data_IF_238391431724
#
_entry.id   IF_238391431724
#
_cell.length_a   1.000
_cell.length_b   1.000
_cell.length_c   1.000
_cell.angle_alpha   90.00
_cell.angle_beta   90.00
_cell.angle_gamma   90.00
#
_symmetry.space_group_name_H-M   'P 1'
#
loop_
_entity.id
_entity.type
_entity.pdbx_description
1 polymer ?
#
# COMPACT_ATOMS: atom_id res chain seq x y z
N UNK A 1 14.30 -4.27 1.93
CA UNK A 1 13.80 -3.16 1.26
C UNK A 1 14.60 -2.51 0.17
N UNK A 2 14.24 -2.96 -1.29
CA UNK A 2 14.66 -2.51 -2.34
C UNK A 2 14.76 -1.07 -2.69
N UNK A 3 15.53 -0.09 -1.90
CA UNK A 3 15.08 0.86 -2.35
C UNK A 3 16.17 1.17 -4.04
N UNK A 4 16.05 1.18 -5.17
CA UNK A 4 16.69 1.45 -6.26
C UNK A 4 17.19 2.74 -6.57
N UNK A 5 18.29 3.61 -5.98
CA UNK A 5 18.93 4.36 -6.03
C UNK A 5 19.53 4.00 -7.32
N UNK A 6 18.93 4.96 -8.17
CA UNK A 6 19.71 5.47 -9.34
C UNK A 6 20.10 6.89 -9.93
N UNK A 7 21.22 7.33 -10.11
CA UNK A 7 21.95 8.34 -9.88
C UNK A 7 21.62 9.02 -11.86
N UNK A 8 21.16 10.20 -11.85
CA UNK A 8 20.56 10.95 -13.66
C UNK A 8 21.17 9.94 -14.55
N UNK A 9 22.72 9.75 -14.75
CA UNK A 9 23.31 9.05 -15.57
C UNK A 9 22.70 7.43 -15.80
N UNK A 10 22.55 6.66 -14.70
CA UNK A 10 22.18 5.59 -15.21
C UNK A 10 20.74 5.56 -15.57
N UNK A 11 19.96 6.20 -15.50
CA UNK A 11 18.27 6.65 -16.20
C UNK A 11 18.73 7.06 -17.41
N UNK A 12 19.59 7.49 -17.98
CA UNK A 12 19.81 8.02 -19.42
C UNK A 12 20.37 6.49 -20.11
N UNK A 13 21.04 5.64 -19.14
CA UNK A 13 21.30 4.37 -19.87
C UNK A 13 20.22 3.08 -20.11
N UNK A 14 18.96 3.24 -19.29
CA UNK A 14 18.13 2.29 -18.52
C UNK A 14 17.71 1.80 -20.26
N UNK A 15 17.51 0.49 -20.55
CA UNK A 15 17.13 0.14 -21.72
C UNK A 15 15.43 -1.17 -21.24
N UNK A 16 14.61 -1.14 -22.02
CA UNK A 16 13.34 -1.78 -21.88
C UNK A 16 13.62 -2.82 -21.08
N UNK A 17 14.80 -3.60 -21.63
CA UNK A 17 14.66 -5.11 -20.68
C UNK A 17 15.75 -4.78 -19.14
N UNK A 18 16.13 -3.63 -19.09
CA UNK A 18 16.70 -3.52 -17.55
C UNK A 18 15.41 -3.13 -16.36
N UNK A 19 14.57 -2.38 -17.37
CA UNK A 19 13.21 -2.43 -16.55
C UNK A 19 12.58 -3.59 -16.64
N UNK A 20 12.14 -4.41 -17.57
CA UNK A 20 11.55 -5.71 -17.30
C UNK A 20 12.20 -6.98 -15.87
N UNK A 21 13.40 -6.96 -16.26
CA UNK A 21 13.94 -7.73 -15.48
C UNK A 21 13.64 -7.03 -13.88
N UNK A 22 14.11 -5.66 -13.84
CA UNK A 22 13.60 -5.09 -12.55
C UNK A 22 12.28 -5.59 -12.12
N UNK A 23 10.99 -5.14 -13.12
CA UNK A 23 9.65 -5.76 -12.41
C UNK A 23 9.73 -6.86 -11.90
N UNK A 24 10.19 -7.97 -13.45
CA UNK A 24 10.13 -8.91 -12.67
C UNK A 24 10.41 -10.08 -11.08
N UNK A 25 12.05 -9.18 -11.16
CA UNK A 25 12.40 -9.56 -9.97
C UNK A 25 11.99 -8.88 -8.71
N UNK A 26 11.64 -8.28 -8.62
CA UNK A 26 10.89 -7.65 -7.39
C UNK A 26 8.81 -7.87 -7.61
N UNK A 27 8.15 -8.28 -8.47
CA UNK A 27 7.08 -9.38 -8.75
C UNK A 27 6.65 -9.94 -7.51
N UNK A 28 6.79 -9.62 -6.13
CA UNK A 28 6.09 -10.70 -4.99
C UNK A 28 4.89 -10.78 -4.57
N UNK A 29 4.57 -10.92 -5.71
CA UNK A 29 3.05 -11.30 -5.71
C UNK A 29 2.01 -12.46 -5.25
N UNK A 30 3.14 -13.36 -4.26
CA UNK A 30 2.35 -14.79 -3.42
C UNK A 30 2.03 -13.77 -1.94
N UNK A 31 2.89 -13.39 -1.48
CA UNK A 31 3.24 -12.81 -0.18
C UNK A 31 1.94 -11.76 0.52
N UNK A 32 1.31 -10.50 -0.70
CA UNK A 32 1.21 -9.55 -0.43
C UNK A 32 -0.78 -10.27 -0.60
N UNK A 33 -0.83 -11.51 -1.62
CA UNK A 33 -1.94 -11.79 -1.87
C UNK A 33 -2.77 -12.37 -0.57
N UNK A 34 -2.10 -13.32 -0.05
CA UNK A 34 -1.89 -14.44 1.70
C UNK A 34 -2.07 -13.21 2.53
N UNK A 35 -1.98 -12.44 2.63
CA UNK A 35 -2.05 -11.13 3.68
C UNK A 35 -3.05 -10.46 3.54
N UNK A 36 -3.49 -10.07 2.51
CA UNK A 36 -4.79 -9.57 2.04
C UNK A 36 -6.00 -10.56 2.24
N UNK A 37 -5.94 -11.70 1.98
CA UNK A 37 -6.79 -12.32 2.04
C UNK A 37 -7.02 -12.68 3.69
N UNK A 38 -6.02 -13.24 4.62
CA UNK A 38 -6.03 -12.97 5.85
C UNK A 38 -6.67 -11.86 7.00
N UNK A 39 -6.68 -10.81 6.12
CA UNK A 39 -7.45 -9.14 6.65
C UNK A 39 -9.14 -9.25 6.15
N UNK A 40 -9.41 -9.96 4.63
CA UNK A 40 -10.56 -10.22 4.70
C UNK A 40 -11.06 -11.16 5.12
N UNK A 41 -10.45 -11.87 6.15
CA UNK A 41 -10.67 -13.04 6.39
C UNK A 41 -11.35 -14.65 5.67
N UNK A 42 -10.86 -14.27 4.59
CA UNK A 42 -10.45 -15.37 3.49
C UNK A 42 -9.04 -16.18 4.36
N UNK A 43 -9.03 -17.03 5.57
CA UNK A 43 -8.67 -18.08 6.25
C UNK A 43 -8.04 -19.28 5.53
N UNK A 44 -7.05 -19.94 5.78
CA UNK A 44 -6.78 -21.11 5.16
C UNK A 44 -7.75 -22.09 5.36
N UNK A 45 -8.19 -21.87 7.09
CA UNK A 45 -9.05 -23.36 7.41
C UNK A 45 -10.00 -23.34 6.66
N UNK A 46 -10.78 -21.76 5.72
CA UNK A 46 -11.76 -22.02 4.38
C UNK A 46 -11.72 -23.11 3.70
N UNK A 47 -10.24 -23.36 3.15
CA UNK A 47 -9.99 -24.67 1.95
C UNK A 47 -9.50 -25.67 2.70
N UNK A 48 -9.56 -26.12 3.87
CA UNK A 48 -9.06 -26.97 4.45
C UNK A 48 -10.21 -28.34 4.54
N UNK A 49 -10.06 -28.99 3.52
CA UNK A 49 -11.39 -30.54 4.15
C UNK A 49 -11.29 -31.73 5.11
N UNK A 50 -11.96 -32.19 5.58
CA UNK A 50 -11.61 -33.10 6.57
C UNK A 50 -11.74 -34.44 5.78
N UNK A 51 -10.79 -35.36 6.02
CA UNK A 51 -10.32 -36.39 5.84
C UNK A 51 -11.29 -37.24 5.58
N UNK A 52 -12.34 -37.44 6.44
CA UNK A 52 -13.67 -38.18 6.77
C UNK A 52 -14.46 -37.14 6.05
N UNK A 53 -15.38 -37.93 4.94
CA UNK A 53 -16.68 -37.22 4.37
C UNK A 53 -17.69 -37.12 4.74
N UNK A 54 -17.61 -38.40 6.01
CA UNK A 54 -18.99 -37.97 6.83
C UNK A 54 -19.23 -36.98 8.29
N UNK A 55 -18.45 -37.16 8.27
CA UNK A 55 -17.99 -35.76 9.52
C UNK A 55 -18.35 -34.56 9.09
N UNK A 56 -19.32 -33.72 10.21
CA UNK A 56 -19.84 -32.37 9.34
C UNK A 56 -18.46 -31.68 9.83
N UNK A 57 -18.45 -30.68 8.75
CA UNK A 57 -16.77 -29.42 8.51
C UNK A 57 -17.06 -28.34 8.64
N UNK A 58 -17.82 -28.00 9.87
CA UNK A 58 -17.50 -26.94 10.48
C UNK A 58 -15.96 -26.02 10.87
N UNK A 59 -15.89 -24.66 10.11
CA UNK A 59 -14.98 -23.93 9.97
C UNK A 59 -15.44 -22.77 10.40
N UNK A 60 -14.32 -22.40 11.38
CA UNK A 60 -14.62 -20.88 12.14
C UNK A 60 -13.31 -19.90 12.20
N UNK A 61 -14.17 -19.16 11.52
CA UNK A 61 -12.74 -17.76 11.11
C UNK A 61 -12.80 -16.75 12.12
N UNK A 62 -12.36 -16.72 13.05
CA UNK A 62 -11.63 -15.51 13.96
C UNK A 62 -10.59 -14.72 13.20
N UNK A 63 -11.18 -13.32 12.85
CA UNK A 63 -10.78 -12.33 12.02
C UNK A 63 -10.17 -11.63 13.06
N UNK A 64 -9.18 -11.69 13.68
CA UNK A 64 -8.38 -10.83 14.47
C UNK A 64 -7.44 -9.66 13.76
N UNK A 65 -6.79 -10.25 12.42
CA UNK A 65 -6.07 -10.05 11.83
C UNK A 65 -6.66 -8.16 11.44
N UNK A 66 -7.97 -8.22 10.70
CA UNK A 66 -8.71 -6.86 10.45
C UNK A 66 -8.77 -6.20 11.73
N UNK A 67 -9.01 -6.77 12.76
CA UNK A 67 -8.86 -5.48 14.35
C UNK A 67 -7.78 -5.18 14.55
N UNK A 68 -6.34 -6.01 14.61
CA UNK A 68 -5.99 -5.67 14.98
C UNK A 68 -5.28 -4.35 14.15
N UNK A 69 -5.36 -4.70 12.76
CA UNK A 69 -4.79 -3.52 12.21
C UNK A 69 -6.16 -2.55 11.88
N UNK A 70 -7.23 -2.73 11.71
CA UNK A 70 -8.17 -1.10 11.83
C UNK A 70 -7.88 -0.82 13.13
N UNK A 71 -7.81 -1.09 14.16
CA UNK A 71 -7.15 -0.48 15.52
C UNK A 71 -5.77 0.24 15.52
N UNK A 72 -4.59 -0.34 14.82
CA UNK A 72 -3.84 0.33 14.93
C UNK A 72 -3.57 1.32 13.52
N UNK A 73 -4.51 1.34 12.37
CA UNK A 73 -4.20 2.37 11.58
C UNK A 73 -5.57 3.65 12.04
N UNK A 74 -6.47 3.12 12.63
CA UNK A 74 -7.28 3.94 13.32
C UNK A 74 -6.68 5.39 14.58
N UNK A 75 -5.26 4.20 15.71
CA UNK A 75 -4.82 5.34 16.04
C UNK A 75 -3.65 5.87 15.90
N UNK A 76 -3.00 5.46 14.63
CA UNK A 76 -2.20 5.84 14.07
C UNK A 76 -2.15 7.28 13.26
N UNK A 77 -3.19 7.17 12.55
CA UNK A 77 -3.63 8.31 11.29
C UNK A 77 -5.05 8.59 11.23
N UNK A 78 -5.48 8.31 12.47
CA UNK A 78 -7.08 8.97 13.01
C UNK A 78 -7.06 10.01 13.12
N UNK A 79 -6.23 10.64 13.52
CA UNK A 79 -6.52 12.24 13.70
C UNK A 79 -5.34 12.74 12.73
N UNK A 80 -5.40 13.95 11.87
CA UNK A 80 -5.04 14.17 10.30
C UNK A 80 -3.58 15.07 11.09
N UNK A 81 -2.35 15.03 10.24
CA UNK A 81 -0.89 15.01 10.09
C UNK A 81 -1.33 16.94 10.55
N UNK A 82 -0.79 17.68 11.41
CA UNK A 82 -0.56 19.08 11.45
C UNK A 82 0.64 19.54 10.41
N UNK A 83 0.96 20.18 9.30
CA UNK A 83 2.12 20.92 9.24
C UNK A 83 2.48 22.25 9.39
N UNK A 84 3.54 22.53 9.68
CA UNK A 84 4.21 23.90 10.25
C UNK A 84 5.37 24.24 9.37
N UNK A 85 5.66 25.74 9.23
CA UNK A 85 6.54 26.04 8.59
C UNK A 85 6.52 27.38 8.81
N UNK A 86 8.00 28.33 9.05
CA UNK A 86 8.36 29.72 9.10
C UNK A 86 8.03 30.57 7.83
N UNK A 87 7.62 29.98 6.57
CA UNK A 87 7.38 30.52 5.31
C UNK A 87 5.92 30.33 5.14
N UNK A 88 4.92 31.08 5.15
CA UNK A 88 3.48 31.06 4.77
C UNK A 88 3.12 30.60 3.26
N UNK A 89 4.26 31.43 2.82
CA UNK A 89 3.80 31.06 0.92
C UNK A 89 3.89 29.61 1.00
N UNK A 90 5.11 28.60 1.23
CA UNK A 90 5.84 27.72 0.91
C UNK A 90 4.03 26.65 1.75
N UNK A 91 4.26 26.93 2.83
CA UNK A 91 3.14 26.10 3.82
C UNK A 91 1.78 26.26 2.64
N UNK A 92 1.22 27.52 2.76
CA UNK A 92 -0.35 27.73 1.82
C UNK A 92 0.08 26.01 0.23
N UNK A 93 1.08 26.89 -0.34
CA UNK A 93 1.29 25.88 -1.53
C UNK A 93 1.29 24.32 -1.30
N UNK A 94 1.95 24.04 -0.11
CA UNK A 94 1.46 22.30 0.20
C UNK A 94 0.58 22.19 0.50
N UNK A 95 -0.47 23.04 1.28
CA UNK A 95 -1.79 22.69 1.64
C UNK A 95 -2.54 22.60 0.08
N UNK A 96 -2.26 23.50 -0.68
CA UNK A 96 -3.37 23.82 -1.69
C UNK A 96 -3.14 21.86 -2.34
N UNK A 97 -1.80 21.57 -2.17
CA UNK A 97 -1.37 20.69 -2.95
C UNK A 97 -2.23 19.12 -2.25
N UNK A 98 -2.09 18.83 -1.48
CA UNK A 98 -2.50 18.30 0.08
C UNK A 98 -4.27 17.92 -0.23
N UNK A 99 -5.19 19.30 -0.16
CA UNK A 99 -6.21 19.36 0.11
C UNK A 99 -6.92 19.35 -1.54
N UNK A 100 -6.13 19.08 -2.51
CA UNK A 100 -6.55 18.49 -4.03
C UNK A 100 -6.39 17.11 -4.12
N UNK A 101 -5.11 16.54 -3.33
CA UNK A 101 -5.30 15.24 -3.47
C UNK A 101 -6.15 13.97 -2.74
N UNK A 102 -7.02 15.45 -1.19
CA UNK A 102 -7.46 14.69 0.16
C UNK A 102 -6.49 13.80 0.39
N UNK A 103 -5.41 14.10 0.83
CA UNK A 103 -3.95 13.70 1.57
C UNK A 103 -4.65 13.13 2.52
N UNK A 104 -5.24 13.17 3.44
CA UNK A 104 -6.09 12.74 4.73
C UNK A 104 -6.78 11.33 4.77
N UNK A 105 -7.54 11.00 3.80
CA UNK A 105 -8.39 10.08 3.34
C UNK A 105 -6.71 8.97 2.75
N UNK A 106 -5.93 9.89 2.04
CA UNK A 106 -5.43 9.08 1.16
C UNK A 106 -3.99 7.97 1.98
N UNK A 107 -3.60 8.83 3.31
CA UNK A 107 -2.74 8.60 4.55
C UNK A 107 -3.28 7.43 5.08
N UNK A 108 -4.61 7.56 5.04
CA UNK A 108 -5.14 6.47 6.01
C UNK A 108 -5.27 5.10 5.16
N UNK A 109 -5.37 4.83 4.01
CA UNK A 109 -5.41 4.12 3.10
C UNK A 109 -4.18 3.52 2.90
N UNK A 110 -3.11 4.24 2.79
CA UNK A 110 -1.65 4.06 2.39
C UNK A 110 -0.98 3.31 3.94
N UNK A 111 -1.47 3.79 5.31
CA UNK A 111 -1.27 3.51 6.37
C UNK A 111 -2.11 1.98 6.41
N UNK A 112 -3.27 1.79 6.23
CA UNK A 112 -3.92 0.40 6.22
C UNK A 112 -3.74 -0.21 5.39
N UNK A 113 -3.29 -0.19 4.17
CA UNK A 113 -2.34 -1.04 3.40
C UNK A 113 -1.11 -1.82 3.91
N UNK A 114 -0.20 -0.88 4.48
CA UNK A 114 0.79 -1.00 4.72
C UNK A 114 0.77 -1.94 6.01
N UNK A 115 0.33 -1.79 6.77
CA UNK A 115 -0.78 -2.32 8.12
C UNK A 115 -1.04 -4.09 7.62
N UNK A 116 -1.44 -3.92 6.31
CA UNK A 116 -1.99 -5.73 5.76
C UNK A 116 -0.86 -6.55 5.39
N UNK A 117 -0.75 -5.94 4.57
CA UNK A 117 0.25 -6.35 3.38
C UNK A 117 2.18 -5.87 3.29
N UNK A 118 2.56 -5.33 4.86
CA UNK A 118 3.66 -5.29 5.41
C UNK A 118 4.38 -3.93 4.20
N UNK A 119 3.80 -3.58 3.08
CA UNK A 119 4.20 -2.41 2.27
C UNK A 119 3.05 -2.09 1.34
N UNK A 120 3.58 -0.78 1.29
CA UNK A 120 2.14 -0.27 0.47
C UNK A 120 3.08 0.98 -0.38
N UNK A 121 3.24 1.53 -1.59
CA UNK A 121 3.36 2.22 -2.29
C UNK A 121 2.90 3.23 -3.08
N UNK A 122 3.43 4.39 -3.30
CA UNK A 122 2.79 6.04 -3.23
C UNK A 122 3.97 6.06 -5.03
N UNK A 123 2.92 6.77 -5.57
CA UNK A 123 3.41 7.20 -6.73
C UNK A 123 2.84 9.06 -6.84
N UNK A 124 3.91 9.70 -7.04
CA UNK A 124 3.39 11.06 -7.43
C UNK A 124 3.65 11.30 -8.59
N UNK A 125 2.65 12.08 -9.69
CA UNK A 125 2.76 12.28 -10.31
C UNK A 125 2.11 13.56 -11.37
N UNK A 126 2.06 14.14 -12.39
CA UNK A 126 1.62 15.31 -12.73
C UNK A 126 0.51 14.97 -13.59
N UNK A 127 -0.50 15.48 -13.29
CA UNK A 127 -2.09 15.18 -14.44
C UNK A 127 -1.59 16.19 -15.39
N UNK A 128 -2.61 16.92 -16.33
CA UNK A 128 -3.09 17.00 -17.93
C UNK A 128 -2.79 18.52 -17.56
N UNK A 129 -3.23 19.79 -16.65
CA UNK A 129 -2.91 20.75 -15.98
C UNK A 129 -1.68 20.87 -14.99
N UNK A 130 -0.67 19.89 -15.15
CA UNK A 130 0.70 19.68 -14.85
C UNK A 130 0.74 20.05 -13.20
N UNK A 131 -0.51 20.05 -12.59
CA UNK A 131 -0.68 19.51 -10.67
C UNK A 131 0.14 18.40 -10.51
N UNK A 132 0.12 18.42 -9.12
CA UNK A 132 0.66 17.41 -8.83
C UNK A 132 -0.04 16.53 -7.99
N UNK A 133 -0.42 15.36 -8.46
CA UNK A 133 -0.77 13.94 -8.05
C UNK A 133 -0.74 12.80 -7.47
N UNK A 134 -1.29 12.23 -6.08
CA UNK A 134 -0.90 11.13 -5.57
C UNK A 134 -1.77 10.24 -5.76
N UNK A 135 -0.88 9.09 -5.96
CA UNK A 135 -1.67 7.81 -6.73
C UNK A 135 -1.21 6.72 -5.24
N UNK A 136 -1.74 5.77 -5.14
CA UNK A 136 -1.86 4.60 -4.38
C UNK A 136 -1.44 3.64 -5.45
N UNK A 137 -0.60 2.92 -5.41
CA UNK A 137 -0.43 1.29 -6.54
C UNK A 137 -0.12 0.46 -5.00
N UNK A 138 -1.22 -0.63 -5.33
CA UNK A 138 -1.36 -1.89 -4.79
C UNK A 138 -0.43 -2.61 -4.38
N UNK A 139 0.43 -2.87 -3.34
CA UNK A 139 1.20 -3.95 -2.94
C UNK A 139 2.02 -5.06 -4.02
N UNK A 140 0.35 -5.38 -4.91
CA UNK A 140 0.39 -6.28 -5.91
C UNK A 140 1.24 -6.11 -7.00
N UNK A 141 1.28 -4.85 -7.58
CA UNK A 141 1.37 -4.64 -8.84
C UNK A 141 2.61 -3.44 -7.84
N UNK A 142 3.03 -3.28 -7.03
CA UNK A 142 4.33 -2.21 -6.59
C UNK A 142 5.49 -3.29 -7.09
N UNK A 143 6.71 -2.27 -6.98
CA UNK A 143 7.98 -2.72 -7.54
C UNK A 143 8.82 -3.12 -6.03
#
# INVERSE_FOLDING_TARGET
>A
MPVIYMDRASIESLTEKDIREIIDENSTDVKYGMLHDYYVGNHRILGENKKDSTAPNNRLVNNMAKYITDTATGYFVGEPIVYDSQNDEYLQTVQDIFDYNDEQDHNMELAKQCSICGSCFEMLYLDEDAKIRLARVPAANGI
#
